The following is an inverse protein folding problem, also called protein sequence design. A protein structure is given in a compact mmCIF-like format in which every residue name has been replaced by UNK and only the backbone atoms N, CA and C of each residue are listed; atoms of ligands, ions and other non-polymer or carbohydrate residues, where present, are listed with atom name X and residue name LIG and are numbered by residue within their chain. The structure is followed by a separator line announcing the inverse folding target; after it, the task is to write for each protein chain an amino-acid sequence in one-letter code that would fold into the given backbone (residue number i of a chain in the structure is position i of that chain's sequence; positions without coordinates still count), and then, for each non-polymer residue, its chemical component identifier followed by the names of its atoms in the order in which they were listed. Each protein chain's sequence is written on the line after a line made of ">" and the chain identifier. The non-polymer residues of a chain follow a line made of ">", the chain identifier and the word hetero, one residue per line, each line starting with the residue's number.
data_IF_934488042061
#
_entry.id   IF_934488042061
#
_cell.length_a   1.000
_cell.length_b   1.000
_cell.length_c   1.000
_cell.angle_alpha   90.00
_cell.angle_beta   90.00
_cell.angle_gamma   90.00
#
_symmetry.space_group_name_H-M   'P 1'
#
loop_
_entity.id
_entity.type
_entity.pdbx_description
1 polymer ?
#
# COMPACT_ATOMS: atom_id res chain seq x y z
N UNK A 1 12.54 -47.15 13.56
CA UNK A 1 11.00 -46.76 13.30
C UNK A 1 11.82 -44.61 13.24
N UNK A 2 11.24 -44.59 11.49
CA UNK A 2 11.87 -43.22 10.75
C UNK A 2 10.45 -42.22 11.69
N UNK A 3 11.23 -41.18 12.22
CA UNK A 3 10.15 -40.04 12.74
C UNK A 3 9.83 -39.27 11.17
N UNK A 4 9.22 -38.79 11.20
CA UNK A 4 8.60 -37.96 9.81
C UNK A 4 9.05 -37.03 10.04
N UNK A 5 10.10 -36.46 8.92
CA UNK A 5 10.57 -35.05 9.12
C UNK A 5 9.25 -33.68 9.02
N UNK A 6 9.45 -32.95 9.87
CA UNK A 6 8.42 -31.73 10.00
C UNK A 6 9.02 -31.43 8.99
N UNK A 7 7.48 -30.71 7.53
CA UNK A 7 7.57 -30.26 6.49
C UNK A 7 8.29 -28.33 7.45
N UNK A 8 9.54 -28.51 7.40
CA UNK A 8 10.00 -26.98 7.45
C UNK A 8 9.29 -25.67 6.61
N UNK A 9 9.24 -24.56 7.64
CA UNK A 9 8.23 -23.29 6.57
C UNK A 9 8.95 -23.17 4.99
N UNK A 10 8.77 -23.29 3.99
CA UNK A 10 9.21 -23.62 3.05
C UNK A 10 9.18 -21.97 2.55
N UNK A 11 8.56 -21.18 3.12
CA UNK A 11 7.96 -19.54 3.13
C UNK A 11 9.64 -19.02 3.87
N UNK A 12 10.11 -19.30 2.68
CA UNK A 12 12.10 -18.49 3.24
C UNK A 12 12.01 -17.10 2.52
N UNK A 13 11.14 -16.54 1.82
CA UNK A 13 10.51 -15.56 1.12
C UNK A 13 9.90 -14.61 1.15
N UNK A 14 10.01 -13.38 0.49
CA UNK A 14 8.58 -12.64 1.03
C UNK A 14 8.49 -11.46 -0.24
N UNK A 15 6.96 -11.58 -0.45
CA UNK A 15 6.73 -10.18 -1.09
C UNK A 15 6.15 -9.09 -0.16
N UNK A 16 6.83 -7.54 -0.19
CA UNK A 16 6.22 -6.66 0.63
C UNK A 16 5.90 -5.77 -0.62
N UNK A 17 4.69 -5.53 -0.39
CA UNK A 17 4.15 -4.47 -1.39
C UNK A 17 3.39 -3.26 -0.55
N UNK A 18 3.28 -2.10 -1.82
CA UNK A 18 2.23 -0.69 -1.10
C UNK A 18 1.21 -1.17 -1.09
N UNK A 19 -0.11 -0.23 -0.77
CA UNK A 19 -1.18 -0.11 -1.03
C UNK A 19 -1.67 0.76 -1.64
N UNK A 20 -0.75 2.58 -1.55
CA UNK A 20 -2.00 3.44 -2.60
C UNK A 20 -1.02 3.51 -3.97
N UNK A 21 -1.49 4.30 -5.00
CA UNK A 21 -0.66 3.38 -6.06
C UNK A 21 -0.51 2.33 -6.92
N UNK A 22 -0.75 1.07 -5.74
CA UNK A 22 -0.57 0.09 -6.66
C UNK A 22 -1.57 -1.34 -6.52
N UNK A 23 -1.79 -1.16 -4.88
CA UNK A 23 -3.37 -2.10 -5.13
C UNK A 23 -4.10 -1.03 -4.74
N UNK A 24 -4.60 -0.19 -3.95
CA UNK A 24 -4.94 0.90 -4.36
C UNK A 24 -5.33 2.34 -5.13
N UNK A 25 -6.29 2.74 -5.92
CA UNK A 25 -5.44 3.39 -6.70
C UNK A 25 -5.63 4.73 -6.06
N UNK A 26 -5.02 5.48 -6.33
CA UNK A 26 -4.51 7.21 -5.40
C UNK A 26 -6.24 7.95 -5.96
N UNK A 27 -7.04 8.32 -4.89
CA UNK A 27 -8.06 9.13 -4.80
C UNK A 27 -7.47 10.73 -4.97
N UNK A 28 -6.55 10.79 -4.80
CA UNK A 28 -6.01 12.46 -4.30
C UNK A 28 -6.12 13.39 -5.70
N UNK A 29 -5.77 12.78 -6.49
CA UNK A 29 -5.74 13.55 -7.98
C UNK A 29 -7.25 13.82 -8.36
N UNK A 30 -8.01 12.82 -8.38
CA UNK A 30 -9.63 13.11 -8.71
C UNK A 30 -10.47 13.71 -7.95
N UNK A 31 -10.08 13.65 -6.33
CA UNK A 31 -10.75 14.32 -5.46
C UNK A 31 -10.58 15.65 -5.45
N UNK A 32 -8.87 16.54 -5.97
CA UNK A 32 -8.85 17.56 -6.17
C UNK A 32 -9.05 18.16 -7.26
N UNK A 33 -9.55 17.41 -8.47
CA UNK A 33 -9.55 18.20 -9.55
C UNK A 33 -11.39 18.50 -9.17
N UNK A 34 -12.22 17.64 -8.64
CA UNK A 34 -13.70 17.99 -7.96
C UNK A 34 -13.74 18.93 -7.40
N UNK A 35 -12.57 19.00 -6.05
CA UNK A 35 -13.13 20.31 -5.39
C UNK A 35 -12.55 21.67 -5.26
N UNK A 36 -11.21 21.45 -6.38
CA UNK A 36 -11.03 22.86 -7.22
C UNK A 36 -12.08 24.03 -7.42
N UNK A 37 -12.88 22.86 -8.30
CA UNK A 37 -14.28 23.49 -8.34
C UNK A 37 -15.22 23.81 -7.78
N UNK A 38 -15.22 22.95 -6.68
CA UNK A 38 -16.38 23.67 -5.69
C UNK A 38 -15.98 24.67 -4.64
N UNK A 39 -14.29 25.01 -4.54
CA UNK A 39 -13.49 25.90 -4.22
C UNK A 39 -13.49 27.05 -4.67
N UNK A 40 -13.14 26.90 -6.23
CA UNK A 40 -12.88 27.72 -6.41
C UNK A 40 -10.73 28.23 -6.84
N UNK A 41 -10.70 26.90 -6.30
CA UNK A 41 -8.88 27.02 -6.03
C UNK A 41 -8.51 26.03 -7.36
N UNK A 42 -7.03 26.04 -7.52
CA UNK A 42 -6.37 24.69 -8.32
C UNK A 42 -6.31 23.79 -7.39
N UNK A 43 -6.37 22.54 -8.78
CA UNK A 43 -6.04 21.06 -8.09
C UNK A 43 -4.77 21.31 -6.97
N UNK A 44 -3.88 21.55 -7.56
CA UNK A 44 -2.40 21.92 -6.69
C UNK A 44 -2.94 22.31 -5.14
N UNK A 45 -3.82 23.35 -5.02
CA UNK A 45 -4.33 24.03 -4.39
C UNK A 45 -4.63 23.53 -2.93
N UNK A 46 -5.39 22.36 -3.79
CA UNK A 46 -6.44 21.26 -2.76
C UNK A 46 -5.78 20.40 -2.67
N UNK A 47 -4.99 19.69 -2.84
CA UNK A 47 -3.74 18.67 -2.49
C UNK A 47 -2.58 19.48 -1.75
N UNK A 48 -2.51 20.24 -2.09
CA UNK A 48 -1.47 21.13 -0.82
C UNK A 48 -2.40 21.13 0.74
N UNK A 49 -3.70 21.44 0.38
CA UNK A 49 -4.58 22.11 1.54
C UNK A 49 -4.31 20.47 2.41
N UNK A 50 -4.55 19.56 1.68
CA UNK A 50 -4.47 18.07 2.32
C UNK A 50 -3.48 18.24 2.61
N UNK A 51 -2.17 17.39 1.87
CA UNK A 51 -0.91 17.33 2.09
C UNK A 51 0.16 18.11 2.86
N UNK A 52 -0.03 19.38 2.68
CA UNK A 52 1.02 20.36 2.43
C UNK A 52 1.63 20.86 4.02
N UNK A 53 3.01 20.29 4.47
CA UNK A 53 3.46 20.27 5.54
C UNK A 53 3.30 19.51 6.97
N UNK A 54 2.35 19.38 7.44
CA UNK A 54 2.11 18.76 8.25
C UNK A 54 1.96 17.31 8.07
N UNK A 55 1.59 16.50 7.19
CA UNK A 55 0.76 15.28 6.82
C UNK A 55 1.94 14.28 7.80
N UNK A 56 3.20 14.24 7.85
CA UNK A 56 4.49 13.43 8.22
C UNK A 56 3.90 12.94 9.98
N UNK A 57 2.85 13.81 10.35
CA UNK A 57 2.31 13.41 12.38
C UNK A 57 1.53 12.41 12.09
N UNK A 58 0.89 12.55 10.97
CA UNK A 58 -0.36 11.81 11.05
C UNK A 58 0.08 10.67 10.65
N UNK A 59 0.73 10.66 9.39
CA UNK A 59 1.57 9.85 8.86
C UNK A 59 2.76 8.66 9.62
N UNK A 60 2.84 8.82 10.96
CA UNK A 60 3.91 8.60 11.54
C UNK A 60 2.72 8.46 13.30
N UNK A 61 2.02 8.69 13.15
CA UNK A 61 1.23 8.86 14.44
C UNK A 61 0.90 9.83 15.47
N UNK A 62 2.08 10.83 14.94
CA UNK A 62 1.95 11.76 16.34
C UNK A 62 0.55 13.02 16.68
N UNK A 63 -0.06 12.88 15.50
CA UNK A 63 -0.67 14.09 15.43
C UNK A 63 -2.11 12.45 15.18
N UNK A 64 -3.69 12.86 15.76
CA UNK A 64 -4.56 11.77 15.78
C UNK A 64 -5.29 12.47 14.34
N UNK A 65 -5.83 11.35 13.40
CA UNK A 65 -6.92 11.73 12.25
C UNK A 65 -7.66 12.72 12.52
N UNK A 66 -8.68 13.12 13.47
CA UNK A 66 -9.58 14.81 13.73
C UNK A 66 -8.73 15.64 13.61
N UNK A 67 -7.52 15.33 14.69
CA UNK A 67 -6.45 17.15 14.48
C UNK A 67 -6.53 17.00 13.06
N UNK A 68 -5.73 16.20 12.58
CA UNK A 68 -5.17 16.98 10.80
C UNK A 68 -6.28 16.91 9.82
N UNK A 69 -7.71 16.79 10.37
CA UNK A 69 -8.77 17.00 9.40
C UNK A 69 -9.35 18.06 9.80
N UNK A 70 -9.18 18.90 10.71
CA UNK A 70 -9.33 20.21 11.27
C UNK A 70 -8.27 20.97 10.94
N UNK A 71 -7.17 20.70 10.67
CA UNK A 71 -5.72 21.26 10.02
C UNK A 71 -6.01 21.55 8.36
N UNK A 72 -6.82 20.59 7.67
CA UNK A 72 -7.12 20.34 6.43
C UNK A 72 -8.11 21.40 6.25
N UNK A 73 -9.43 21.70 7.34
CA UNK A 73 -10.39 22.37 6.99
C UNK A 73 -9.76 23.89 7.38
N UNK A 74 -9.35 24.02 7.97
CA UNK A 74 -8.78 25.40 8.74
C UNK A 74 -8.10 26.11 6.98
N UNK A 75 -6.89 25.40 6.41
CA UNK A 75 -6.12 25.33 4.98
C UNK A 75 -7.16 25.95 4.07
N UNK A 76 -8.15 24.76 3.97
CA UNK A 76 -9.19 24.70 2.81
C UNK A 76 -10.35 26.02 2.87
N UNK A 77 -10.73 26.47 4.26
CA UNK A 77 -11.94 27.50 4.02
C UNK A 77 -13.24 26.58 4.44
N UNK A 78 -12.51 25.24 5.15
CA UNK A 78 -14.09 24.38 5.04
C UNK A 78 -14.90 25.03 6.46
N UNK A 79 -16.34 24.10 6.56
CA UNK A 79 -17.16 23.95 7.15
C UNK A 79 -16.99 22.34 7.55
N UNK A 80 -17.59 22.24 8.93
CA UNK A 80 -17.74 20.60 9.22
C UNK A 80 -18.44 20.00 8.02
N UNK A 81 -19.35 20.22 7.21
CA UNK A 81 -19.91 19.39 6.58
C UNK A 81 -19.23 19.65 5.13
N UNK A 82 -18.30 20.08 4.57
CA UNK A 82 -17.43 19.85 3.52
C UNK A 82 -16.13 19.34 4.20
N UNK A 83 -15.98 19.69 5.35
CA UNK A 83 -14.57 18.55 5.34
C UNK A 83 -14.98 17.50 5.45
N UNK A 84 -16.12 17.13 6.15
CA UNK A 84 -16.83 15.56 6.10
C UNK A 84 -16.71 14.75 4.77
N UNK A 85 -17.59 15.48 3.78
CA UNK A 85 -17.74 15.12 2.71
C UNK A 85 -16.10 15.38 1.60
N UNK A 86 -15.53 16.48 2.02
CA UNK A 86 -13.83 15.52 1.35
C UNK A 86 -13.30 14.24 1.99
N UNK A 87 -13.68 13.83 2.99
CA UNK A 87 -12.90 13.33 3.87
C UNK A 87 -13.78 11.81 3.37
N UNK A 88 -14.77 12.14 2.82
CA UNK A 88 -15.50 10.36 2.39
C UNK A 88 -15.29 10.41 1.30
N UNK A 89 -15.12 11.69 0.46
CA UNK A 89 -14.65 11.79 -1.62
C UNK A 89 -13.17 10.82 -1.51
N UNK A 90 -12.35 11.44 -0.36
CA UNK A 90 -11.29 10.89 -0.53
C UNK A 90 -10.65 9.69 -0.34
N UNK A 91 -11.50 9.13 1.22
CA UNK A 91 -10.94 7.83 1.59
C UNK A 91 -12.46 7.04 1.81
N UNK A 92 -13.77 6.95 1.31
CA UNK A 92 -14.66 6.29 1.86
C UNK A 92 -15.42 5.25 0.24
N UNK A 93 -14.60 5.77 -0.82
CA UNK A 93 -14.02 4.50 -2.02
C UNK A 93 -13.25 4.15 -2.75
N UNK A 94 -12.67 3.28 -1.92
CA UNK A 94 -11.28 2.70 -2.74
C UNK A 94 -11.56 1.59 -3.86
N UNK A 95 -10.88 1.82 -4.97
CA UNK A 95 -10.77 1.06 -6.31
C UNK A 95 -9.69 0.69 -5.88
N UNK A 96 -9.73 -0.99 -6.53
CA UNK A 96 -8.79 -1.59 -6.14
C UNK A 96 -8.45 -2.30 -7.43
N UNK A 97 -6.81 -3.08 -7.26
CA UNK A 97 -6.58 -3.36 -8.47
C UNK A 97 -7.07 -5.02 -8.25
N UNK A 98 -7.84 -5.70 -8.58
CA UNK A 98 -8.37 -7.10 -8.42
C UNK A 98 -7.05 -8.12 -8.53
N UNK A 99 -6.46 -7.86 -10.06
CA UNK A 99 -5.44 -8.42 -10.35
C UNK A 99 -4.07 -8.74 -9.45
N UNK A 100 -4.05 -7.80 -8.83
CA UNK A 100 -2.72 -7.65 -7.65
C UNK A 100 -3.37 -7.95 -6.52
N UNK A 101 -4.54 -7.67 -6.19
CA UNK A 101 -5.20 -8.19 -4.99
C UNK A 101 -5.09 -9.71 -4.94
N UNK A 102 -5.24 -10.29 -6.12
CA UNK A 102 -5.29 -11.93 -6.53
C UNK A 102 -3.99 -12.58 -6.55
N UNK A 103 -3.19 -11.86 -6.96
CA UNK A 103 -1.43 -11.93 -7.00
C UNK A 103 -1.32 -12.33 -5.95
N UNK A 104 -1.50 -11.37 -4.78
CA UNK A 104 -0.82 -11.18 -3.15
C UNK A 104 -1.78 -12.78 -2.74
N UNK A 105 -2.67 -13.03 -3.09
CA UNK A 105 -3.74 -14.09 -2.15
C UNK A 105 -2.98 -15.64 -3.14
N UNK A 106 -2.97 -15.75 -4.28
CA UNK A 106 -2.32 -16.64 -4.86
C UNK A 106 -1.11 -17.36 -4.63
N UNK A 107 -0.05 -16.12 -4.67
CA UNK A 107 1.71 -16.24 -3.81
C UNK A 107 1.65 -16.41 -2.54
N UNK A 108 0.63 -16.21 -1.58
CA UNK A 108 0.85 -16.53 0.07
C UNK A 108 1.20 -17.61 0.46
N UNK A 109 0.58 -18.71 -0.21
CA UNK A 109 0.46 -20.21 0.21
C UNK A 109 2.13 -20.63 -0.24
N UNK A 110 2.84 -19.95 -0.84
CA UNK A 110 4.31 -20.08 -1.54
C UNK A 110 5.33 -19.05 -0.49
N UNK A 111 5.36 -18.23 -0.34
CA UNK A 111 5.92 -16.57 0.15
C UNK A 111 5.48 -16.01 1.55
N UNK A 112 5.87 -15.61 2.38
CA UNK A 112 4.98 -14.58 2.88
C UNK A 112 4.92 -13.31 2.08
N UNK A 113 3.64 -12.35 2.86
CA UNK A 113 3.26 -11.17 2.52
C UNK A 113 3.08 -10.25 3.54
N UNK A 114 3.46 -9.41 2.48
CA UNK A 114 3.30 -8.20 3.85
C UNK A 114 2.78 -6.96 2.85
N UNK A 115 1.74 -5.90 3.51
CA UNK A 115 1.77 -4.93 2.87
C UNK A 115 2.36 -3.67 3.74
N UNK A 116 2.89 -2.78 3.05
CA UNK A 116 3.52 -1.71 3.85
C UNK A 116 3.60 -0.18 3.10
N UNK A 117 2.75 0.56 4.23
CA UNK A 117 1.96 1.37 3.66
C UNK A 117 2.10 2.63 4.74
N UNK A 118 2.28 3.83 3.90
CA UNK A 118 2.22 5.19 4.51
C UNK A 118 0.93 5.63 4.52
N UNK A 119 0.24 5.20 5.65
CA UNK A 119 -1.12 5.25 5.85
C UNK A 119 -1.38 6.22 7.03
N UNK A 120 -3.15 6.73 7.22
CA UNK A 120 -3.60 7.07 8.09
C UNK A 120 -4.01 6.34 9.10
N UNK A 121 -4.98 6.66 10.29
CA UNK A 121 -5.15 5.58 11.30
C UNK A 121 -6.59 4.94 10.65
N UNK A 122 -7.08 5.53 9.77
CA UNK A 122 -8.54 5.06 9.35
C UNK A 122 -7.93 3.94 8.23
N UNK A 123 -6.95 3.25 7.95
CA UNK A 123 -6.26 2.59 6.84
C UNK A 123 -6.26 1.06 7.21
N UNK A 124 -6.27 1.00 8.65
CA UNK A 124 -6.86 -0.44 9.38
C UNK A 124 -8.38 -0.52 9.63
N UNK A 125 -9.16 0.44 9.96
CA UNK A 125 -10.42 -0.03 9.48
C UNK A 125 -11.14 -0.30 8.26
N UNK A 126 -10.59 0.70 7.13
CA UNK A 126 -11.55 1.17 5.85
C UNK A 126 -10.33 0.40 4.83
N UNK A 127 -9.76 -0.56 4.84
CA UNK A 127 -9.49 -1.57 4.25
C UNK A 127 -9.00 -2.87 4.92
N UNK A 128 -9.78 -2.79 6.18
CA UNK A 128 -9.71 -4.48 7.07
C UNK A 128 -9.83 -5.58 5.94
N UNK A 129 -10.84 -5.63 5.18
CA UNK A 129 -10.53 -6.49 4.23
C UNK A 129 -9.33 -7.15 3.28
N UNK A 130 -8.81 -6.18 2.71
CA UNK A 130 -8.16 -6.32 1.79
C UNK A 130 -6.82 -6.55 2.30
N UNK A 131 -6.43 -5.69 4.03
CA UNK A 131 -5.11 -5.85 4.67
C UNK A 131 -5.48 -7.67 5.43
N UNK A 132 -6.46 -8.30 5.09
CA UNK A 132 -6.82 -9.63 5.74
C UNK A 132 -5.97 -10.77 4.67
N UNK A 133 -6.21 -10.16 3.53
CA UNK A 133 -5.22 -10.90 2.49
C UNK A 133 -3.64 -11.02 2.36
N UNK A 134 -3.43 -10.50 3.08
CA UNK A 134 -1.82 -10.21 3.22
C UNK A 134 -1.71 -11.76 4.99
N UNK A 135 -0.25 -11.78 5.31
CA UNK A 135 -0.15 -12.28 6.53
C UNK A 135 0.52 -11.65 7.90
N UNK A 136 0.93 -9.83 6.91
CA UNK A 136 1.21 -8.87 7.75
C UNK A 136 0.72 -7.18 6.81
N UNK A 137 0.59 -6.76 7.96
CA UNK A 137 -0.03 -4.91 7.51
C UNK A 137 1.14 -4.35 8.05
N UNK A 138 2.00 -3.29 7.93
CA UNK A 138 2.76 -2.65 8.63
C UNK A 138 2.44 -1.21 7.73
N UNK A 139 1.71 0.03 8.70
CA UNK A 139 1.11 0.87 8.54
C UNK A 139 2.30 1.81 9.17
N UNK A 140 2.79 3.31 8.69
CA UNK A 140 3.69 4.12 9.23
C UNK A 140 3.16 4.63 10.22
N UNK A 141 1.70 5.08 10.80
CA UNK A 141 0.88 5.30 11.88
C UNK A 141 1.02 4.44 12.88
N UNK A 142 1.48 3.35 12.61
CA UNK A 142 1.36 2.14 13.77
C UNK A 142 3.07 1.79 14.28
N UNK A 143 3.60 2.01 13.17
CA UNK A 143 5.03 2.27 13.64
C UNK A 143 5.86 2.88 13.84
N UNK A 144 5.44 4.22 13.63
CA UNK A 144 5.65 5.11 14.05
C UNK A 144 6.95 5.87 13.07
N UNK A 145 6.54 5.22 11.81
CA UNK A 145 8.29 5.85 10.90
C UNK A 145 7.55 5.22 9.72
N UNK A 146 7.74 5.81 8.76
CA UNK A 146 7.48 6.22 7.25
C UNK A 146 8.14 5.87 5.78
N UNK A 147 7.48 5.58 4.49
CA UNK A 147 8.48 5.21 3.57
C UNK A 147 9.16 6.63 3.00
N UNK A 148 10.64 7.17 3.29
CA UNK A 148 11.58 6.08 2.75
C UNK A 148 12.13 5.39 3.93
N UNK A 149 11.91 6.04 5.09
CA UNK A 149 12.85 5.61 5.72
C UNK A 149 13.12 3.93 6.29
N UNK A 150 14.20 3.62 6.39
CA UNK A 150 14.65 2.30 6.67
C UNK A 150 14.08 1.47 7.69
N UNK A 151 13.65 2.23 8.60
CA UNK A 151 12.57 1.88 9.90
C UNK A 151 11.27 0.74 9.33
N UNK A 152 10.21 1.26 8.44
CA UNK A 152 9.26 0.65 7.82
C UNK A 152 9.69 -0.83 7.18
N UNK A 153 10.91 -0.60 6.58
CA UNK A 153 10.90 -2.01 5.76
C UNK A 153 11.48 -3.26 6.62
N UNK A 154 12.49 -2.70 7.60
CA UNK A 154 13.09 -3.31 8.58
C UNK A 154 12.08 -3.80 9.42
N UNK A 155 11.02 -3.18 9.66
CA UNK A 155 9.77 -3.30 10.71
C UNK A 155 8.80 -4.31 10.09
N UNK A 156 8.81 -4.70 8.92
CA UNK A 156 7.80 -5.53 8.00
C UNK A 156 8.74 -6.74 7.89
N UNK A 157 10.71 -6.94 7.60
CA UNK A 157 11.50 -7.85 7.19
C UNK A 157 11.51 -8.64 9.12
N UNK A 158 11.34 -8.00 9.93
CA UNK A 158 10.57 -8.79 11.15
C UNK A 158 10.11 -9.01 11.52
N UNK A 159 8.92 -8.55 11.21
CA UNK A 159 7.23 -8.97 11.07
C UNK A 159 7.45 -10.05 10.49
N UNK A 160 7.63 -10.55 9.99
CA UNK A 160 7.69 -11.28 8.37
C UNK A 160 8.56 -12.86 8.97
N UNK A 161 9.74 -12.65 9.55
CA UNK A 161 10.57 -13.09 9.58
C UNK A 161 11.82 -13.70 8.68
N UNK A 162 12.24 -12.85 8.16
CA UNK A 162 12.90 -12.39 6.08
C UNK A 162 13.61 -11.64 6.30
N UNK A 163 15.31 -12.49 5.92
CA UNK A 163 16.19 -11.64 5.67
C UNK A 163 15.73 -10.59 3.99
N UNK A 164 16.44 -9.83 4.16
CA UNK A 164 16.35 -8.77 3.25
C UNK A 164 16.98 -9.41 1.90
N UNK A 165 17.43 -9.72 1.43
CA UNK A 165 17.86 -10.47 -0.07
C UNK A 165 16.80 -11.52 -0.10
N UNK A 166 15.82 -12.17 0.88
CA UNK A 166 15.34 -12.94 0.32
C UNK A 166 13.85 -12.69 0.19
N UNK A 167 13.46 -11.29 -0.11
CA UNK A 167 12.25 -10.10 -0.12
C UNK A 167 12.39 -9.35 -1.39
N UNK A 168 11.02 -9.41 -2.14
CA UNK A 168 10.81 -8.29 -3.42
C UNK A 168 10.00 -7.75 -2.24
N UNK A 169 9.97 -6.06 -2.75
CA UNK A 169 9.26 -4.95 -2.49
C UNK A 169 9.07 -4.25 -3.57
N UNK A 170 7.91 -4.35 -3.58
CA UNK A 170 6.84 -3.11 -4.58
C UNK A 170 6.09 -1.98 -4.46
N UNK A 171 6.35 -0.92 -4.82
CA UNK A 171 6.27 0.20 -4.75
C UNK A 171 5.76 1.25 -6.28
N UNK A 172 5.25 2.52 -5.97
CA UNK A 172 4.59 3.39 -7.43
C UNK A 172 6.00 4.41 -7.47
N UNK A 173 6.65 4.32 -6.02
CA UNK A 173 7.63 5.39 -5.96
C UNK A 173 8.99 4.85 -5.65
N UNK A 174 9.99 5.39 -7.05
CA UNK A 174 11.13 4.88 -6.68
C UNK A 174 12.19 5.20 -5.74
N UNK A 175 11.60 6.14 -5.29
CA UNK A 175 12.36 6.66 -3.80
C UNK A 175 12.42 5.61 -2.94
N UNK A 176 10.84 5.10 -2.86
CA UNK A 176 10.73 4.04 -1.70
C UNK A 176 11.22 2.49 -2.40
N UNK A 177 11.57 2.23 -3.66
CA UNK A 177 11.97 1.08 -4.26
C UNK A 177 13.40 1.11 -3.87
N UNK A 178 14.16 2.26 -3.61
CA UNK A 178 15.96 2.65 -4.11
C UNK A 178 16.24 2.52 -2.35
N UNK A 179 15.44 2.86 -1.57
CA UNK A 179 15.62 2.13 -0.18
C UNK A 179 15.35 1.04 0.54
N UNK A 180 14.55 0.07 -0.53
CA UNK A 180 14.50 -1.37 -0.32
C UNK A 180 15.45 -2.41 -0.94
N UNK A 181 16.28 -1.28 -2.19
CA UNK A 181 17.21 -1.84 -2.67
C UNK A 181 18.62 -1.51 -1.74
N UNK A 182 18.90 -0.77 -1.64
CA UNK A 182 20.32 -0.08 -0.24
C UNK A 182 19.56 -1.11 0.58
N UNK A 183 18.52 -1.43 1.12
CA UNK A 183 18.83 -2.55 2.62
C UNK A 183 18.84 -3.71 1.85
N UNK A 184 19.40 -4.15 0.95
CA UNK A 184 19.43 -5.61 0.26
C UNK A 184 18.05 -6.42 -0.50
N UNK A 185 17.60 -5.53 -0.61
CA UNK A 185 15.98 -6.18 -1.03
C UNK A 185 15.69 -6.52 -2.43
N UNK A 186 15.23 -6.90 -3.31
CA UNK A 186 14.93 -7.08 -4.38
C UNK A 186 14.10 -5.95 -4.32
N UNK A 187 13.86 -4.88 -5.68
CA UNK A 187 12.53 -4.13 -5.61
C UNK A 187 12.11 -3.52 -7.08
N UNK A 188 10.68 -3.56 -7.18
CA UNK A 188 10.45 -3.16 -8.70
C UNK A 188 9.37 -2.03 -8.56
N UNK A 189 9.45 -1.14 -9.40
CA UNK A 189 9.01 0.31 -9.26
C UNK A 189 7.45 -0.30 -10.19
N UNK A 190 6.13 -0.23 -9.83
CA UNK A 190 5.01 -0.43 -10.14
C UNK A 190 4.57 0.69 -11.42
N UNK A 191 4.57 0.39 -12.19
CA UNK A 191 4.24 1.00 -13.26
C UNK A 191 3.17 0.59 -14.29
N UNK A 192 2.24 -0.35 -14.17
CA UNK A 192 1.80 -0.88 -14.85
C UNK A 192 1.20 -2.11 -14.12
N UNK A 193 0.17 -2.97 -14.10
CA UNK A 193 -0.03 -4.19 -13.81
C UNK A 193 0.23 -5.44 -14.48
N UNK A 194 0.56 -5.46 -15.75
CA UNK A 194 0.92 -6.79 -16.47
C UNK A 194 2.60 -6.78 -15.98
N UNK A 195 3.38 -5.95 -15.96
CA UNK A 195 5.06 -5.69 -15.40
C UNK A 195 4.69 -5.69 -14.01
N UNK A 196 4.42 -5.43 -13.03
CA UNK A 196 4.24 -5.82 -11.82
C UNK A 196 3.97 -7.67 -11.68
N UNK A 197 2.78 -7.94 -12.13
CA UNK A 197 2.36 -9.17 -12.32
C UNK A 197 3.68 -10.04 -12.34
N UNK A 198 3.89 -9.98 -13.69
CA UNK A 198 5.49 -10.63 -14.33
C UNK A 198 6.91 -10.41 -12.87
N UNK A 199 7.02 -9.29 -12.48
CA UNK A 199 8.05 -9.20 -11.80
C UNK A 199 8.05 -10.24 -10.30
N UNK A 200 6.60 -10.29 -9.75
CA UNK A 200 6.33 -11.17 -8.72
C UNK A 200 6.15 -12.75 -9.02
N UNK A 201 5.98 -13.15 -10.15
CA UNK A 201 5.85 -14.39 -10.59
C UNK A 201 6.97 -14.83 -11.19
N UNK A 202 8.09 -13.85 -11.57
CA UNK A 202 9.70 -13.96 -11.62
C UNK A 202 10.72 -14.27 -10.24
N UNK A 203 9.93 -13.69 -9.17
CA UNK A 203 10.08 -14.09 -7.88
C UNK A 203 9.94 -14.95 -7.28
N UNK A 204 8.40 -15.11 -7.32
CA UNK A 204 7.72 -16.40 -6.77
C UNK A 204 7.76 -17.81 -7.16
N UNK A 205 7.50 -17.83 -8.78
CA UNK A 205 7.70 -18.80 -9.01
C UNK A 205 6.52 -19.31 -9.35
N UNK A 206 5.21 -18.71 -9.17
CA UNK A 206 3.97 -18.77 -8.96
C UNK A 206 3.48 -18.27 -10.22
N UNK A 207 2.63 -19.05 -11.53
CA UNK A 207 1.76 -18.26 -12.14
C UNK A 207 0.72 -17.52 -11.50
N UNK A 208 0.59 -16.16 -12.53
CA UNK A 208 -0.19 -15.04 -12.28
C UNK A 208 -1.10 -14.81 -13.26
N UNK A 209 -0.71 -14.74 -14.26
CA UNK A 209 -0.91 -14.93 -15.45
C UNK A 209 -1.86 -16.16 -15.69
N UNK A 210 -3.71 -15.91 -15.71
CA UNK A 210 -4.49 -16.74 -15.65
C UNK A 210 -4.30 -17.02 -17.59
N UNK A 211 -4.55 -18.07 -17.54
CA UNK A 211 -5.01 -18.61 -18.90
C UNK A 211 -6.24 -18.09 -19.02
N UNK A 212 -6.68 -17.25 -20.08
CA UNK A 212 -7.72 -16.52 -20.77
C UNK A 212 -8.57 -18.03 -20.51
N UNK A 213 -9.92 -17.75 -20.15
CA UNK A 213 -10.62 -18.94 -20.59
C UNK A 213 -11.20 -19.37 -22.12
N UNK A 214 -10.44 -20.47 -22.33
CA UNK A 214 -10.31 -21.20 -23.88
C UNK A 214 -11.33 -21.01 -24.34
N UNK A 215 -11.81 -20.27 -25.00
CA UNK A 215 -13.39 -20.10 -26.16
C UNK A 215 -13.10 -21.53 -26.42
N UNK A 216 -14.34 -22.22 -25.97
CA UNK A 216 -15.36 -23.26 -26.33
C UNK A 216 -15.67 -22.70 -27.31
N UNK A 217 -14.81 -23.12 -28.15
CA UNK A 217 -15.32 -23.49 -30.10
C UNK A 217 -16.12 -24.41 -29.87
N UNK A 218 -17.49 -24.45 -30.45
CA UNK A 218 -18.67 -24.74 -31.38
C UNK A 218 -19.61 -25.97 -30.00
#
# INVERSE_FOLDING_TARGET
>A
MSTPGGRGDTRGRALLIDLGGVLVADALPTTAEVWSHRLGLTPQDVAEGIYGGDEDQVLIGRMSEPDWWDVVARRLGLDAARTAALRDDLTGHPVYDDALVDAVRAVRPVVRTAFVSNAWPHTRTGLATLLSRADAAVLSCEVGVAKPDPGIYRCALETLGVAARDALFVDDREENVATARRLGMRGHVHTATPETLAAVEEFTGVPLHGDAPGGHGE
#
